data_IF_650969119234
#
_entry.id   IF_650969119234
#
_cell.length_a   1.000
_cell.length_b   1.000
_cell.length_c   1.000
_cell.angle_alpha   90.00
_cell.angle_beta   90.00
_cell.angle_gamma   90.00
#
_symmetry.space_group_name_H-M   'P 1'
#
loop_
_entity.id
_entity.type
_entity.pdbx_description
1 polymer ?
#
# COMPACT_ATOMS: atom_id res chain seq x y z
N UNK A 1 -19.45 16.99 -6.69
CA UNK A 1 -18.79 15.85 -7.16
C UNK A 1 -17.96 15.52 -6.16
N UNK A 2 -18.41 14.95 -5.43
CA UNK A 2 -16.94 14.17 -4.69
C UNK A 2 -16.07 13.55 -5.70
N UNK A 3 -14.69 13.87 -5.75
CA UNK A 3 -13.44 13.53 -7.03
C UNK A 3 -13.05 12.35 -5.93
N UNK A 4 -12.34 11.40 -7.32
CA UNK A 4 -12.04 10.05 -6.19
C UNK A 4 -10.89 9.65 -7.25
N UNK A 5 -10.25 9.40 -6.63
CA UNK A 5 -8.31 8.86 -7.22
C UNK A 5 -8.07 7.40 -7.15
N UNK A 6 -7.51 6.77 -8.40
CA UNK A 6 -8.24 5.16 -8.70
C UNK A 6 -6.70 4.86 -8.76
N UNK A 7 -5.55 4.19 -7.64
CA UNK A 7 -4.20 3.92 -8.17
C UNK A 7 -4.47 2.68 -8.18
N UNK A 8 -4.16 2.23 -9.42
CA UNK A 8 -4.73 0.66 -10.33
C UNK A 8 -3.26 0.19 -9.60
N UNK A 9 -3.47 -1.40 -9.95
CA UNK A 9 -2.39 -2.32 -9.73
C UNK A 9 -1.57 -2.52 -11.63
N UNK A 10 -0.55 -2.54 -11.40
CA UNK A 10 0.48 -2.75 -12.08
C UNK A 10 2.03 -3.53 -11.67
N UNK A 11 3.21 -2.78 -11.97
CA UNK A 11 4.46 -2.94 -11.63
C UNK A 11 4.98 -1.91 -10.58
N UNK A 12 5.03 -2.51 -9.63
CA UNK A 12 5.41 -1.70 -7.55
C UNK A 12 6.69 -0.91 -8.26
N UNK A 13 7.81 -1.41 -8.97
CA UNK A 13 8.76 -0.71 -9.03
C UNK A 13 8.88 0.61 -9.86
N UNK A 14 8.12 0.75 -10.85
CA UNK A 14 7.78 1.67 -11.85
C UNK A 14 6.94 2.72 -11.01
N UNK A 15 5.58 2.11 -10.14
CA UNK A 15 4.91 2.77 -9.47
C UNK A 15 5.63 3.73 -8.47
N UNK A 16 6.31 3.03 -8.14
CA UNK A 16 7.12 3.65 -6.54
C UNK A 16 8.13 4.61 -7.39
N UNK A 17 8.58 4.56 -8.59
CA UNK A 17 9.64 5.42 -8.77
C UNK A 17 8.86 6.51 -9.93
N UNK A 18 7.73 6.75 -9.99
CA UNK A 18 7.06 7.49 -10.85
C UNK A 18 6.33 8.09 -10.12
N UNK A 19 5.58 7.33 -8.95
CA UNK A 19 4.22 8.63 -7.83
C UNK A 19 4.83 9.01 -6.94
N UNK A 20 5.33 7.81 -5.93
CA UNK A 20 6.51 8.35 -4.82
C UNK A 20 7.43 9.46 -4.76
N UNK A 21 6.49 10.86 -4.89
CA UNK A 21 7.27 11.86 -4.59
C UNK A 21 6.73 12.63 -4.16
N UNK A 22 7.40 14.00 -3.73
CA UNK A 22 6.53 15.07 -2.89
C UNK A 22 5.57 15.97 -3.68
N UNK A 23 5.70 16.19 -4.81
CA UNK A 23 4.67 16.56 -5.98
C UNK A 23 3.34 15.89 -5.75
N UNK A 24 3.36 14.62 -5.90
CA UNK A 24 2.22 13.64 -6.18
C UNK A 24 1.56 13.91 -4.47
N UNK A 25 2.43 13.49 -3.47
CA UNK A 25 1.75 13.26 -2.39
C UNK A 25 1.48 14.48 -1.55
N UNK A 26 1.42 15.96 -2.07
CA UNK A 26 1.06 17.19 -1.76
C UNK A 26 -0.31 17.61 -2.45
N UNK A 27 -0.62 16.18 -3.71
CA UNK A 27 -1.44 16.46 -4.55
C UNK A 27 -2.28 15.87 -4.05
N UNK A 28 -2.25 14.25 -3.30
CA UNK A 28 -3.08 13.81 -2.83
C UNK A 28 -3.77 14.51 -1.33
N UNK A 29 -2.69 14.81 -0.77
CA UNK A 29 -3.28 15.10 0.37
C UNK A 29 -3.94 16.74 0.40
N UNK A 30 -3.74 17.20 -0.44
CA UNK A 30 -4.97 18.38 -1.02
C UNK A 30 -6.41 17.95 -1.45
N UNK A 31 -6.39 16.35 -2.29
CA UNK A 31 -7.27 16.43 -2.69
C UNK A 31 -8.24 15.59 -1.55
N UNK A 32 -7.57 14.89 -0.52
CA UNK A 32 -8.56 14.77 0.55
C UNK A 32 -9.09 15.43 1.40
N UNK A 33 -7.85 16.59 1.45
CA UNK A 33 -8.80 18.19 2.22
C UNK A 33 -9.77 18.07 1.92
N UNK A 34 -9.80 18.07 0.77
CA UNK A 34 -10.98 18.29 -0.13
C UNK A 34 -12.36 17.51 -0.09
N UNK A 35 -12.25 16.53 0.89
CA UNK A 35 -13.24 15.49 0.71
C UNK A 35 -12.84 14.38 -0.39
N UNK A 36 -11.98 14.37 -0.93
CA UNK A 36 -11.90 13.50 -2.02
C UNK A 36 -11.93 12.16 -1.96
N UNK A 37 -12.02 10.55 -2.08
CA UNK A 37 -11.55 9.53 -1.59
C UNK A 37 -10.20 9.08 -2.36
N UNK A 38 -9.92 8.21 -1.86
CA UNK A 38 -8.58 7.31 -2.62
C UNK A 38 -8.64 6.02 -2.15
N UNK A 39 -8.33 5.41 -3.48
CA UNK A 39 -8.34 4.25 -3.58
C UNK A 39 -7.84 3.15 -4.40
N UNK A 40 -6.80 1.94 -3.51
CA UNK A 40 -5.43 1.46 -4.26
C UNK A 40 -6.01 -0.25 -4.70
N UNK A 41 -5.19 -0.46 -5.52
CA UNK A 41 -5.24 -1.67 -5.85
C UNK A 41 -4.28 -2.65 -6.36
N UNK A 42 -3.34 -3.47 -5.60
CA UNK A 42 -2.67 -4.49 -5.73
C UNK A 42 -1.47 -3.23 -5.44
N UNK A 43 -0.50 -3.25 -6.64
CA UNK A 43 0.38 -2.07 -6.27
C UNK A 43 0.08 -0.51 -5.87
N UNK A 44 -1.03 -0.22 -6.09
CA UNK A 44 -1.83 1.20 -6.09
C UNK A 44 -1.85 1.08 -4.64
N UNK A 45 -2.36 -0.16 -3.79
CA UNK A 45 -2.73 -0.35 -2.20
C UNK A 45 -1.40 -0.10 -1.21
N UNK A 46 0.15 -0.53 -2.17
CA UNK A 46 1.26 -0.67 -0.98
C UNK A 46 1.33 0.62 -1.45
N UNK A 47 1.37 1.52 -2.03
CA UNK A 47 2.16 2.75 -2.36
C UNK A 47 1.37 3.72 -1.22
N UNK A 48 0.17 3.67 -0.61
CA UNK A 48 -0.24 4.33 -0.04
C UNK A 48 0.14 5.04 1.40
N UNK A 49 0.73 3.21 1.56
CA UNK A 49 1.36 3.42 3.15
C UNK A 49 2.94 4.88 3.60
N UNK A 50 3.09 5.05 4.60
CA UNK A 50 4.54 4.90 4.64
C UNK A 50 5.32 4.43 3.86
N UNK A 51 5.44 3.21 4.26
CA UNK A 51 6.58 1.86 4.12
C UNK A 51 5.88 1.50 3.27
N UNK A 52 6.27 0.86 2.26
CA UNK A 52 6.06 -0.09 1.42
C UNK A 52 6.54 -1.68 1.64
N UNK A 53 6.17 -2.77 1.49
CA UNK A 53 6.25 -3.84 1.57
C UNK A 53 5.71 -4.14 0.37
N UNK A 54 7.66 -4.20 -0.94
CA UNK A 54 7.50 -4.88 -1.78
C UNK A 54 7.82 -6.50 -1.61
N UNK A 55 6.95 -7.55 -2.22
CA UNK A 55 7.26 -8.74 -1.97
C UNK A 55 7.96 -9.23 -3.17
N UNK A 56 8.93 -10.53 -2.67
CA UNK A 56 9.35 -11.22 -3.49
C UNK A 56 8.68 -11.41 -5.76
N UNK A 57 7.69 -11.47 -5.15
CA UNK A 57 6.84 -11.62 -6.54
C UNK A 57 6.86 -10.72 -7.08
N UNK A 58 6.69 -9.43 -6.59
CA UNK A 58 6.52 -8.41 -7.32
C UNK A 58 8.04 -7.21 -7.59
N UNK A 59 8.94 -7.81 -7.34
CA UNK A 59 9.85 -6.85 -7.81
C UNK A 59 11.09 -7.91 -8.76
N UNK A 60 11.60 -7.26 -9.82
CA UNK A 60 12.47 -7.89 -10.60
C UNK A 60 13.87 -8.84 -9.82
N UNK A 61 13.79 -8.58 -8.60
CA UNK A 61 15.66 -9.28 -7.79
C UNK A 61 14.94 -10.41 -6.98
N UNK A 62 13.60 -10.46 -6.91
CA UNK A 62 12.92 -11.50 -5.94
C UNK A 62 13.31 -11.79 -4.43
N UNK A 63 13.76 -10.17 -3.92
CA UNK A 63 13.88 -10.21 -2.73
C UNK A 63 12.97 -9.51 -1.94
N UNK A 64 12.58 -9.43 -0.59
CA UNK A 64 11.82 -8.70 0.18
C UNK A 64 12.97 -7.01 0.33
N UNK A 65 11.61 -6.18 -0.05
CA UNK A 65 12.40 -5.06 -0.48
C UNK A 65 11.64 -3.96 0.95
N UNK A 66 12.05 -3.23 1.37
CA UNK A 66 11.44 -2.00 2.02
C UNK A 66 11.25 -0.72 1.32
N UNK A 67 10.49 0.17 1.29
CA UNK A 67 10.67 1.46 0.78
C UNK A 67 9.54 2.15 1.11
N UNK A 68 9.85 3.74 0.75
CA UNK A 68 9.41 4.66 1.00
C UNK A 68 7.65 4.79 0.59
N UNK A 69 6.42 5.28 0.50
CA UNK A 69 5.59 5.03 0.20
C UNK A 69 4.99 6.73 0.03
N UNK A 70 3.50 7.18 0.19
CA UNK A 70 2.95 8.32 0.13
C UNK A 70 2.59 9.15 1.34
N UNK A 71 2.66 7.74 2.58
CA UNK A 71 2.60 7.80 3.56
C UNK A 71 0.96 9.02 4.36
N UNK A 72 -0.06 8.16 3.52
CA UNK A 72 -1.36 8.56 3.87
C UNK A 72 -1.89 7.39 5.54
N UNK A 73 -0.76 6.36 5.58
CA UNK A 73 -0.99 5.52 7.39
C UNK A 73 0.38 5.14 7.19
N UNK A 74 0.93 4.61 8.49
CA UNK A 74 1.81 4.47 9.37
C UNK A 74 1.84 3.26 9.76
N UNK A 75 1.05 3.28 10.28
CA UNK A 75 0.94 2.00 11.44
C UNK A 75 0.94 0.91 11.48
N UNK A 76 0.79 0.45 9.75
CA UNK A 76 1.24 -0.57 9.46
C UNK A 76 1.27 -1.00 7.95
N UNK A 77 2.10 -1.94 7.30
CA UNK A 77 2.32 -2.24 5.35
C UNK A 77 1.29 -3.49 4.98
N UNK A 78 1.36 -3.54 3.68
CA UNK A 78 0.61 -4.31 3.19
C UNK A 78 1.15 -5.74 2.79
N UNK A 79 0.83 -6.67 2.80
CA UNK A 79 1.29 -7.85 1.89
C UNK A 79 -0.17 -8.53 1.11
N UNK A 80 -0.01 -7.67 -0.14
CA UNK A 80 -0.72 -8.10 -1.42
C UNK A 80 -0.74 -9.53 -2.04
N UNK A 81 -2.23 -10.08 -2.60
CA UNK A 81 -2.26 -11.42 -3.11
C UNK A 81 -1.84 -12.32 -2.13
N UNK A 82 -1.86 -11.75 -0.89
CA UNK A 82 -0.79 -12.82 0.02
C UNK A 82 -0.83 -14.48 -0.09
N UNK A 83 -2.26 -14.85 -0.11
CA UNK A 83 -2.65 -16.42 0.03
C UNK A 83 -2.13 -16.71 -1.66
N UNK A 84 -2.61 -16.02 -2.97
CA UNK A 84 -2.64 -16.47 -3.79
C UNK A 84 -0.95 -16.35 -4.31
N UNK A 85 -0.22 -15.42 -3.75
CA UNK A 85 1.21 -15.73 -3.45
C UNK A 85 1.79 -16.49 -2.91
N UNK A 86 1.46 -17.09 -1.65
CA UNK A 86 1.78 -18.24 -0.72
C UNK A 86 2.63 -17.32 -0.23
N UNK A 87 2.57 -15.68 0.40
CA UNK A 87 3.84 -15.07 0.60
C UNK A 87 3.82 -15.07 2.51
N UNK A 88 3.58 -15.92 3.03
CA UNK A 88 3.21 -15.84 4.21
C UNK A 88 4.60 -15.69 4.96
N UNK A 89 5.66 -16.94 4.54
CA UNK A 89 7.06 -16.71 4.80
C UNK A 89 7.89 -15.72 4.72
N UNK A 90 7.99 -14.74 3.73
CA UNK A 90 7.89 -13.60 3.27
C UNK A 90 7.87 -12.28 4.29
N UNK A 91 6.25 -12.47 4.25
CA UNK A 91 5.43 -11.16 5.64
C UNK A 91 6.37 -11.81 7.00
N UNK A 92 6.11 -12.85 7.49
CA UNK A 92 6.95 -12.85 8.68
C UNK A 92 8.10 -12.46 9.04
N UNK A 93 9.06 -12.94 7.86
CA UNK A 93 10.68 -12.41 7.55
C UNK A 93 10.55 -11.05 7.60
N UNK A 94 9.73 -10.37 6.85
CA UNK A 94 9.49 -9.04 6.35
C UNK A 94 9.59 -8.19 8.03
N UNK A 95 8.42 -8.67 8.56
CA UNK A 95 7.86 -8.36 10.01
C UNK A 95 9.03 -8.04 11.23
N UNK A 96 9.97 -9.50 11.20
CA UNK A 96 11.34 -8.65 11.75
C UNK A 96 11.70 -8.05 11.20
N UNK A 97 12.00 -6.96 10.45
CA UNK A 97 12.77 -5.81 9.83
C UNK A 97 12.17 -4.65 10.10
N UNK A 98 10.85 -4.64 9.93
CA UNK A 98 10.39 -3.13 9.90
C UNK A 98 9.53 -2.74 11.48
N UNK A 99 9.55 -3.64 12.51
CA UNK A 99 9.05 -3.76 13.55
C UNK A 99 7.32 -3.23 13.65
N UNK A 100 6.80 -3.49 12.78
CA UNK A 100 5.54 -2.79 12.81
C UNK A 100 4.52 -3.76 11.76
N UNK A 101 3.34 -4.14 12.16
CA UNK A 101 2.32 -5.06 11.14
C UNK A 101 2.20 -5.50 10.05
N UNK A 102 2.48 -6.22 9.29
CA UNK A 102 1.70 -6.68 7.77
C UNK A 102 0.85 -6.79 7.91
N UNK A 103 -0.19 -6.15 7.23
CA UNK A 103 -1.50 -6.88 7.21
C UNK A 103 -1.81 -7.63 6.10
N UNK A 104 -2.40 -9.11 5.78
CA UNK A 104 -2.62 -9.78 4.67
C UNK A 104 -3.97 -9.17 3.80
N UNK A 105 -3.76 -9.12 2.59
CA UNK A 105 -4.50 -8.58 2.11
C UNK A 105 -4.80 -9.80 0.71
N UNK A 106 -5.89 -10.20 0.58
CA UNK A 106 -6.16 -11.34 -0.30
C UNK A 106 -7.01 -10.75 -1.61
N UNK A 107 -7.31 -11.60 -2.73
CA UNK A 107 -7.84 -10.64 -3.86
C UNK A 107 -9.03 -10.10 -4.20
N UNK A 108 -9.66 -10.47 -3.09
CA UNK A 108 -11.17 -10.09 -2.75
C UNK A 108 -11.22 -9.42 -1.90
N UNK A 109 -10.43 -8.95 -1.14
CA UNK A 109 -10.59 -8.51 -0.05
C UNK A 109 -9.57 -6.83 0.08
N UNK A 110 -10.47 -5.79 1.40
CA UNK A 110 -10.25 -4.83 1.15
C UNK A 110 -9.66 -4.12 2.67
N UNK A 111 -9.32 -3.11 2.89
CA UNK A 111 -8.68 -2.52 3.83
C UNK A 111 -9.55 -1.03 3.59
N UNK A 112 -10.58 -0.95 4.49
CA UNK A 112 -11.39 0.88 4.80
C UNK A 112 -10.69 1.41 5.34
N UNK A 113 -10.01 2.72 5.55
CA UNK A 113 -9.51 3.68 6.33
C UNK A 113 -10.58 4.90 6.67
N UNK A 114 -10.14 5.48 7.91
CA UNK A 114 -10.44 6.55 8.20
C UNK A 114 -9.48 7.99 8.00
N UNK A 115 -9.58 9.37 7.94
CA UNK A 115 -8.85 10.31 7.48
C UNK A 115 -7.57 10.49 8.40
N UNK A 116 -7.31 9.82 9.59
CA UNK A 116 -6.04 9.20 10.41
C UNK A 116 -5.04 8.18 9.70
N UNK A 117 -5.83 7.21 9.02
CA UNK A 117 -5.09 6.32 8.35
C UNK A 117 -5.65 4.81 9.16
N UNK A 118 -6.79 5.09 10.56
CA UNK A 118 -6.89 4.14 11.22
C UNK A 118 -8.15 2.85 10.21
N UNK A 119 -7.89 2.21 10.33
CA UNK A 119 -8.48 0.47 9.78
C UNK A 119 -10.09 0.65 10.75
N UNK A 120 -10.96 1.28 9.76
CA UNK A 120 -12.37 0.84 10.44
C UNK A 120 -13.11 -0.49 10.10
N UNK A 121 -13.14 -0.58 8.52
CA UNK A 121 -13.22 -1.84 8.18
C UNK A 121 -12.37 -2.87 7.52
N UNK A 122 -12.25 -4.30 7.70
CA UNK A 122 -11.63 -5.35 6.65
C UNK A 122 -12.71 -6.09 6.36
N UNK A 123 -12.33 -5.92 4.81
CA UNK A 123 -13.54 -6.96 3.87
C UNK A 123 -12.78 -8.17 3.12
N UNK A 124 -12.96 -9.68 3.93
CA UNK A 124 -12.56 -10.90 3.67
C UNK A 124 -12.69 -11.29 2.18
#
# INVERSE_FOLDING_TARGET
>A
MDEQIFLMGGNTEKYLATYVNQQFKNYIDRMLNKGAKVMGFSAGALLLGEKVYVLPNDNSDHQIKIKNGLGLFSQFLISVHYDSWNDKANKDRAEELVNIPIIPLNDHSCLVLDKSGNIIEKID
#
